data_IF_149701406098
#
_entry.id   IF_149701406098
#
_cell.length_a   1.000
_cell.length_b   1.000
_cell.length_c   1.000
_cell.angle_alpha   90.00
_cell.angle_beta   90.00
_cell.angle_gamma   90.00
#
_symmetry.space_group_name_H-M   'P 1'
#
loop_
_entity.id
_entity.type
_entity.pdbx_description
1 polymer ?
#
# COMPACT_ATOMS: atom_id res chain seq x y z
N UNK A 1 -14.60 1.55 -9.30
CA UNK A 1 -15.02 3.22 -8.58
C UNK A 1 -16.16 3.13 -7.64
N UNK A 2 -16.07 3.19 -6.52
CA UNK A 2 -17.11 3.44 -5.13
C UNK A 2 -17.67 4.88 -6.52
N UNK A 3 -18.92 5.28 -5.33
CA UNK A 3 -19.75 6.46 -5.68
C UNK A 3 -19.17 7.33 -5.08
N UNK A 4 -18.22 7.89 -4.68
CA UNK A 4 -17.93 8.84 -3.86
C UNK A 4 -18.21 10.08 -4.43
N UNK A 5 -18.98 11.12 -4.13
CA UNK A 5 -19.17 12.40 -4.73
C UNK A 5 -18.22 13.03 -6.01
N UNK A 6 -16.95 13.46 -5.00
CA UNK A 6 -15.83 13.96 -6.02
C UNK A 6 -15.28 13.04 -6.65
N UNK A 7 -15.70 11.70 -7.05
CA UNK A 7 -15.51 11.04 -8.62
C UNK A 7 -16.45 11.63 -9.13
N UNK A 8 -15.72 12.13 -10.55
CA UNK A 8 -16.69 12.81 -11.56
C UNK A 8 -17.71 11.98 -12.17
N UNK A 9 -18.80 11.60 -12.05
CA UNK A 9 -19.57 10.75 -12.73
C UNK A 9 -19.63 10.34 -14.60
N UNK A 10 -19.76 11.79 -15.32
CA UNK A 10 -19.45 12.08 -16.56
C UNK A 10 -17.85 11.79 -17.05
N UNK A 11 -16.82 11.14 -16.24
CA UNK A 11 -15.84 11.52 -16.96
C UNK A 11 -15.91 9.96 -18.16
N UNK A 12 -15.31 10.43 -19.43
CA UNK A 12 -14.91 9.79 -20.50
C UNK A 12 -13.35 9.76 -20.68
N UNK A 13 -13.12 8.22 -20.46
CA UNK A 13 -11.42 8.25 -20.76
C UNK A 13 -11.21 7.38 -22.08
N UNK A 14 -10.47 7.72 -22.93
CA UNK A 14 -10.12 7.49 -24.52
C UNK A 14 -9.58 6.23 -24.09
N UNK A 15 -8.98 5.47 -23.21
CA UNK A 15 -8.53 4.59 -23.18
C UNK A 15 -8.83 3.11 -22.14
N UNK A 16 -9.57 3.42 -21.10
CA UNK A 16 -9.84 3.23 -19.79
C UNK A 16 -11.40 3.24 -19.65
N UNK A 17 -11.91 1.91 -19.47
CA UNK A 17 -13.35 1.44 -19.53
C UNK A 17 -13.46 1.79 -17.97
N UNK A 18 -14.20 3.19 -17.02
CA UNK A 18 -14.79 3.14 -15.80
C UNK A 18 -16.21 2.61 -15.51
N UNK A 19 -15.61 1.33 -14.77
CA UNK A 19 -17.02 0.44 -14.14
C UNK A 19 -17.13 0.92 -12.33
N UNK A 20 -18.53 1.52 -12.31
CA UNK A 20 -19.01 2.07 -11.11
C UNK A 20 -19.23 0.64 -10.30
N UNK A 21 -18.88 0.38 -8.91
CA UNK A 21 -19.38 -0.25 -7.60
C UNK A 21 -21.21 0.16 -7.79
N UNK A 22 -21.90 -1.00 -7.96
CA UNK A 22 -23.18 -0.79 -7.25
C UNK A 22 -23.62 -0.13 -5.97
N UNK A 23 -24.46 0.69 -6.18
CA UNK A 23 -25.06 1.48 -4.50
C UNK A 23 -24.29 0.85 -3.32
N UNK A 24 -24.28 1.15 -2.44
CA UNK A 24 -23.78 0.33 -0.74
C UNK A 24 -22.73 -1.06 -0.86
N UNK A 25 -22.97 -1.42 -1.87
CA UNK A 25 -21.49 -2.28 -2.15
C UNK A 25 -20.26 -2.30 -2.02
N UNK A 26 -19.57 -1.10 -1.50
CA UNK A 26 -18.07 -0.88 -1.38
C UNK A 26 -17.67 -1.78 -0.56
N UNK A 27 -17.88 -1.77 0.49
CA UNK A 27 -17.38 -2.88 1.16
C UNK A 27 -17.22 -4.37 0.93
N UNK A 28 -18.02 -5.10 -0.07
CA UNK A 28 -17.66 -6.42 -0.32
C UNK A 28 -17.18 -6.23 -1.74
N UNK A 29 -17.21 -5.66 -2.83
CA UNK A 29 -16.70 -5.26 -4.23
C UNK A 29 -15.44 -4.15 -3.92
N UNK A 30 -15.16 -3.45 -3.04
CA UNK A 30 -13.94 -2.37 -3.57
C UNK A 30 -12.75 -3.34 -2.63
N UNK A 31 -11.75 -3.46 -3.63
CA UNK A 31 -10.44 -3.99 -3.08
C UNK A 31 -10.27 -3.91 -1.99
N UNK A 32 -9.89 -2.43 -1.57
CA UNK A 32 -9.65 -1.67 -0.12
C UNK A 32 -10.07 -2.07 0.41
N UNK A 33 -11.18 -2.52 0.81
CA UNK A 33 -12.28 -2.97 1.57
C UNK A 33 -12.29 -4.17 2.21
N UNK A 34 -11.75 -5.17 0.99
CA UNK A 34 -11.42 -6.42 0.99
C UNK A 34 -10.19 -7.31 1.39
N UNK A 35 -9.56 -5.83 2.19
CA UNK A 35 -8.72 -6.43 3.09
C UNK A 35 -6.93 -5.79 2.65
N UNK A 36 -6.87 -5.18 1.44
CA UNK A 36 -5.89 -4.15 1.51
C UNK A 36 -5.21 -3.24 2.21
N UNK A 37 -6.47 -2.22 2.79
CA UNK A 37 -5.99 -1.47 3.68
C UNK A 37 -5.51 -1.84 5.45
N UNK A 38 -6.38 -3.26 5.15
CA UNK A 38 -5.82 -3.84 6.95
C UNK A 38 -4.76 -4.29 6.65
N UNK A 39 -3.91 -5.39 5.58
CA UNK A 39 -2.63 -5.87 5.47
C UNK A 39 -1.44 -4.37 5.39
N UNK A 40 -2.07 -3.28 4.45
CA UNK A 40 -1.38 -2.52 4.96
C UNK A 40 -1.13 -1.44 6.28
N UNK A 41 -1.96 -1.39 6.88
CA UNK A 41 -1.78 -0.89 7.92
C UNK A 41 -1.15 -1.54 8.92
N UNK A 42 -1.29 -3.45 8.67
CA UNK A 42 -0.33 -4.07 9.90
C UNK A 42 0.93 -4.14 9.56
N UNK A 43 1.24 -3.97 8.54
CA UNK A 43 3.20 -3.80 7.52
C UNK A 43 3.37 -2.25 7.90
N UNK A 44 2.98 -1.50 7.68
CA UNK A 44 3.21 -0.06 8.22
C UNK A 44 3.19 0.12 10.11
N UNK A 45 2.25 -0.50 10.86
CA UNK A 45 2.33 -0.62 12.07
C UNK A 45 3.42 -1.14 13.04
N UNK A 46 3.85 -2.50 12.34
CA UNK A 46 4.99 -3.26 12.24
C UNK A 46 6.96 -2.82 12.10
N UNK A 47 6.48 -1.59 10.96
CA UNK A 47 7.85 -0.77 10.23
C UNK A 47 7.55 0.07 11.52
N UNK A 48 6.84 0.53 11.94
CA UNK A 48 6.72 1.75 12.70
C UNK A 48 7.59 1.69 14.14
N UNK A 49 7.00 0.20 14.38
CA UNK A 49 7.70 -0.14 15.81
C UNK A 49 8.54 -0.85 15.70
N UNK A 50 9.35 -1.55 15.09
CA UNK A 50 10.89 -1.01 14.59
C UNK A 50 11.79 -0.39 14.14
N UNK A 51 10.86 1.00 14.20
CA UNK A 51 11.63 2.44 14.03
C UNK A 51 11.78 2.83 15.61
N UNK A 52 10.79 3.08 15.86
CA UNK A 52 10.47 3.08 17.52
C UNK A 52 11.72 2.18 18.43
N UNK A 53 11.39 1.05 18.24
CA UNK A 53 12.64 -0.01 18.99
C UNK A 53 13.99 0.30 18.57
N UNK A 54 14.27 1.00 17.24
CA UNK A 54 15.80 1.16 16.84
C UNK A 54 16.15 2.32 17.59
N UNK A 55 15.12 3.51 17.80
CA UNK A 55 15.47 4.81 18.66
C UNK A 55 15.58 4.70 19.97
N UNK A 56 14.94 3.89 20.60
CA UNK A 56 15.25 3.38 21.98
C UNK A 56 16.14 2.69 22.62
N UNK A 57 17.07 1.95 21.04
CA UNK A 57 18.25 1.44 21.46
C UNK A 57 19.35 2.15 21.09
N UNK A 58 19.50 3.12 20.42
CA UNK A 58 20.22 4.39 19.89
C UNK A 58 20.52 5.39 21.09
N UNK A 59 19.90 5.24 22.56
CA UNK A 59 19.54 5.88 23.46
C UNK A 59 19.24 7.71 22.82
N UNK A 60 19.08 7.97 21.64
CA UNK A 60 18.20 9.08 20.74
C UNK A 60 16.85 9.44 21.52
N UNK A 61 16.49 8.90 23.33
CA UNK A 61 15.39 9.07 24.04
C UNK A 61 13.88 9.40 23.51
N UNK A 62 12.99 8.58 23.91
CA UNK A 62 11.76 8.92 23.58
C UNK A 62 11.12 9.91 23.23
N UNK A 63 11.52 11.22 23.85
CA UNK A 63 11.40 13.04 23.91
C UNK A 63 11.71 12.95 22.16
N UNK A 64 12.60 12.29 21.11
CA UNK A 64 12.89 12.55 19.66
C UNK A 64 11.40 11.59 18.93
N UNK A 65 10.67 10.81 19.60
CA UNK A 65 9.74 9.58 18.95
C UNK A 65 8.83 11.13 18.09
N UNK A 66 9.31 12.12 17.22
CA UNK A 66 8.54 12.54 16.49
C UNK A 66 8.89 12.03 14.96
N UNK A 67 7.70 11.17 14.64
CA UNK A 67 7.47 10.37 13.03
C UNK A 67 7.49 11.76 12.39
N UNK A 68 8.65 11.92 11.79
CA UNK A 68 8.26 13.47 10.79
C UNK A 68 7.83 12.84 9.50
N UNK A 69 7.60 14.04 8.87
CA UNK A 69 6.18 13.50 7.37
C UNK A 69 7.10 12.60 6.36
N UNK A 70 8.95 13.01 6.27
CA UNK A 70 9.55 12.10 5.70
C UNK A 70 9.50 10.52 5.63
N UNK A 71 9.90 10.75 7.40
CA UNK A 71 10.43 9.11 7.92
C UNK A 71 8.89 8.47 7.76
N UNK A 72 7.70 8.94 7.56
CA UNK A 72 6.25 8.71 7.56
C UNK A 72 5.89 8.65 6.57
N UNK A 73 6.85 8.96 5.53
CA UNK A 73 7.04 8.69 4.10
C UNK A 73 7.43 7.22 3.23
N UNK A 74 8.40 7.07 4.13
CA UNK A 74 8.98 5.85 3.59
C UNK A 74 8.97 4.89 4.80
N UNK A 75 7.85 4.74 5.77
CA UNK A 75 7.67 4.09 6.26
C UNK A 75 6.32 3.37 5.47
N UNK A 76 5.73 4.49 4.79
CA UNK A 76 4.41 4.50 4.07
C UNK A 76 4.97 3.00 2.98
N UNK A 77 5.77 3.73 2.29
CA UNK A 77 6.88 2.77 0.72
C UNK A 77 6.93 1.69 1.41
N UNK A 78 8.10 1.58 2.53
CA UNK A 78 8.13 0.49 2.78
C UNK A 78 7.03 -0.90 3.01
N UNK A 79 6.14 -0.22 3.76
CA UNK A 79 5.02 -0.80 3.99
C UNK A 79 3.95 -1.40 2.87
N UNK A 80 4.30 -0.42 1.97
CA UNK A 80 3.42 -1.23 0.47
C UNK A 80 4.65 -2.39 -0.45
N UNK A 81 5.50 -1.77 -0.38
CA UNK A 81 6.25 -2.63 -1.50
C UNK A 81 6.39 -4.18 -0.46
N UNK A 82 6.34 -4.32 0.84
CA UNK A 82 6.07 -5.43 1.34
C UNK A 82 4.68 -6.22 1.50
N UNK A 83 3.64 -6.05 0.62
CA UNK A 83 2.97 -6.72 0.71
C UNK A 83 2.90 -7.41 -0.36
N UNK A 84 2.84 -8.88 -0.04
CA UNK A 84 3.31 -9.99 -0.71
C UNK A 84 1.82 -10.38 -1.22
N UNK A 85 2.30 -10.86 -2.93
CA UNK A 85 1.67 -10.48 -4.14
C UNK A 85 0.24 -11.73 -3.93
N UNK A 86 0.61 -12.72 -3.11
CA UNK A 86 -0.67 -13.70 -2.48
C UNK A 86 -1.74 -13.18 -1.86
N UNK A 87 -1.62 -11.66 -1.22
CA UNK A 87 -2.43 -10.97 -0.21
C UNK A 87 -3.36 -10.45 -1.35
N UNK A 88 -2.97 -9.64 -2.20
CA UNK A 88 -3.30 -9.27 -3.33
C UNK A 88 -4.35 -9.80 -4.65
N UNK A 89 -3.61 -11.17 -4.74
CA UNK A 89 -4.44 -12.06 -4.93
C UNK A 89 -5.78 -12.62 -4.76
N UNK A 90 -5.25 -12.59 -3.21
CA UNK A 90 -6.46 -13.13 -2.46
C UNK A 90 -7.79 -11.98 -2.31
N UNK A 91 -6.94 -10.43 -1.98
CA UNK A 91 -8.70 -9.89 -2.17
C UNK A 91 -9.23 -9.59 -3.03
N UNK A 92 -8.14 -9.70 -4.23
CA UNK A 92 -9.35 -9.93 -6.13
C UNK A 92 -9.67 -10.84 -6.16
N UNK A 93 -9.70 -12.45 -5.54
CA UNK A 93 -10.67 -12.99 -5.41
C UNK A 93 -12.09 -13.23 -4.42
N UNK A 94 -11.56 -12.72 -3.50
CA UNK A 94 -12.96 -12.26 -2.42
C UNK A 94 -13.64 -11.54 -2.91
N UNK A 95 -13.08 -10.17 -3.65
CA UNK A 95 -14.03 -9.30 -4.52
C UNK A 95 -14.61 -9.73 -5.94
N UNK A 96 -14.39 -11.49 -5.93
CA UNK A 96 -14.92 -12.35 -7.13
C UNK A 96 -14.81 -12.11 -8.03
N UNK A 97 -13.65 -11.50 -8.50
CA UNK A 97 -12.75 -11.65 -9.24
C UNK A 97 -11.95 -13.17 -9.73
N UNK A 98 -12.13 -13.92 -10.81
CA UNK A 98 -11.62 -14.83 -11.24
C UNK A 98 -10.61 -15.19 -11.79
N UNK A 99 -9.50 -15.83 -11.82
CA UNK A 99 -8.43 -16.23 -12.09
C UNK A 99 -8.32 -16.94 -13.69
N UNK A 100 -8.86 -15.65 -14.33
CA UNK A 100 -8.99 -16.37 -16.27
C UNK A 100 -7.37 -16.62 -16.53
N UNK A 101 -6.79 -17.65 -17.25
CA UNK A 101 -5.68 -18.06 -17.58
C UNK A 101 -4.82 -16.56 -17.93
N UNK A 102 -3.49 -16.66 -17.13
CA UNK A 102 -2.63 -15.56 -17.85
C UNK A 102 -2.19 -15.87 -18.80
N UNK A 103 -2.29 -14.55 -19.40
CA UNK A 103 -1.24 -14.41 -20.91
C UNK A 103 -0.26 -14.46 -21.00
N UNK A 104 0.99 -15.04 -20.96
CA UNK A 104 2.71 -15.40 -19.96
C UNK A 104 3.07 -13.82 -21.07
N UNK A 105 3.08 -12.01 -20.97
CA UNK A 105 3.90 -11.57 -20.82
C UNK A 105 3.84 -10.12 -20.28
N UNK A 106 3.79 -10.26 -18.79
CA UNK A 106 4.32 -8.81 -17.97
C UNK A 106 5.73 -9.39 -17.28
N UNK A 107 6.49 -9.23 -17.49
CA UNK A 107 7.96 -9.38 -16.82
C UNK A 107 7.80 -8.36 -15.92
N UNK A 108 8.43 -8.65 -14.20
CA UNK A 108 8.76 -7.96 -13.65
C UNK A 108 9.50 -6.71 -13.96
N UNK A 109 9.47 -5.13 -14.24
CA UNK A 109 9.89 -4.39 -14.10
C UNK A 109 10.53 -4.33 -12.88
N UNK A 110 12.41 -4.72 -13.35
CA UNK A 110 13.27 -4.20 -12.57
C UNK A 110 13.32 -3.14 -12.16
N UNK A 111 12.76 -2.88 -10.69
CA UNK A 111 12.80 -1.39 -9.88
C UNK A 111 13.80 -1.35 -9.14
N UNK A 112 15.24 -1.28 -10.00
CA UNK A 112 16.67 -1.13 -9.19
C UNK A 112 16.70 -0.21 -8.37
N UNK A 113 15.56 0.04 -7.37
CA UNK A 113 15.68 0.69 -6.11
C UNK A 113 16.54 0.11 -5.03
N UNK A 114 17.39 -0.68 -5.13
CA UNK A 114 18.54 -1.09 -4.12
C UNK A 114 19.28 0.13 -4.00
N UNK A 115 18.71 1.13 -3.13
CA UNK A 115 19.50 2.13 -2.57
C UNK A 115 19.12 1.54 -0.82
N UNK A 116 20.18 0.45 -0.55
CA UNK A 116 20.33 0.25 0.94
C UNK A 116 21.43 1.95 1.66
N UNK A 117 20.31 2.98 1.85
CA UNK A 117 20.16 3.26 2.29
C UNK A 117 20.44 3.27 3.77
N UNK A 118 21.36 2.61 4.73
CA UNK A 118 21.26 2.18 6.09
C UNK A 118 21.21 3.72 6.55
N UNK A 119 20.21 3.23 7.99
CA UNK A 119 19.51 4.70 8.66
C UNK A 119 20.77 5.56 9.08
N UNK A 120 21.49 5.42 8.87
CA UNK A 120 23.28 5.59 9.52
C UNK A 120 23.73 6.76 8.88
N UNK A 121 23.17 7.24 8.01
CA UNK A 121 23.29 9.24 7.39
C UNK A 121 22.06 9.99 7.15
N UNK A 122 20.75 9.67 8.09
CA UNK A 122 19.97 11.34 7.97
C UNK A 122 20.42 11.38 9.63
N UNK A 123 21.46 11.57 9.66
CA UNK A 123 22.02 13.01 11.06
C UNK A 123 23.00 13.32 10.64
N UNK A 124 23.14 14.49 9.39
CA UNK A 124 23.87 15.90 10.08
C UNK A 124 23.11 17.04 9.22
#
# INVERSE_FOLDING_TARGET
>A
MDNAPYHNQAAVFSNVKLVRLPPNCSSMLQLMDQGVIWSFKCSFRKRLLEYVLFLIKDEKGIIKAEVEILITMHLVKKAWVSLHPHVMISVFRKAGFKSTLIHPAMQPLEDKCDLIEDFTHCVY
#
